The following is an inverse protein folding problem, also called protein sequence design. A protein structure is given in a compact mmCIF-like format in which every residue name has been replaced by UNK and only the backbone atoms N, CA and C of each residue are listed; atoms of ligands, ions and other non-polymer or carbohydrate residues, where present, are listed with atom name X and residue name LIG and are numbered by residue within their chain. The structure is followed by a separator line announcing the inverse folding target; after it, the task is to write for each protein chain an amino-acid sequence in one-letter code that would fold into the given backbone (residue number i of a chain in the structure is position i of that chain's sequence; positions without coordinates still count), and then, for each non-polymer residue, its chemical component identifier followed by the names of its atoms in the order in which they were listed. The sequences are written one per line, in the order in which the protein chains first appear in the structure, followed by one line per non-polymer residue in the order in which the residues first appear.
data_IF_951769688954
#
_entry.id   IF_951769688954
#
_cell.length_a   1.000
_cell.length_b   1.000
_cell.length_c   1.000
_cell.angle_alpha   90.00
_cell.angle_beta   90.00
_cell.angle_gamma   90.00
#
_symmetry.space_group_name_H-M   'P 1'
#
loop_
_entity.id
_entity.type
_entity.pdbx_description
1 polymer ?
#
# COMPACT_ATOMS: atom_id res chain seq x y z
N UNK A 1 -3.79 -16.78 19.12
CA UNK A 1 -4.03 -16.44 17.97
C UNK A 1 -3.94 -15.35 17.41
N UNK A 2 -3.36 -15.26 16.56
CA UNK A 2 -3.40 -13.80 16.00
C UNK A 2 -4.43 -13.23 15.48
N UNK A 3 -4.28 -11.77 15.67
CA UNK A 3 -6.16 -11.44 15.90
C UNK A 3 -5.53 -10.82 14.41
N UNK A 4 -5.66 -11.53 13.29
CA UNK A 4 -5.66 -10.90 11.76
C UNK A 4 -6.42 -9.40 11.24
N UNK A 5 -5.58 -8.29 10.71
CA UNK A 5 -6.09 -6.93 10.71
C UNK A 5 -7.46 -6.74 10.37
N UNK A 6 -8.24 -5.98 10.94
CA UNK A 6 -9.66 -5.52 10.91
C UNK A 6 -9.72 -3.90 10.43
N UNK A 7 -10.23 -3.72 10.07
CA UNK A 7 -11.01 -1.86 9.91
C UNK A 7 -9.21 -1.27 8.72
N UNK A 8 -8.94 -1.80 7.83
CA UNK A 8 -8.00 -1.21 7.66
C UNK A 8 -8.36 -0.24 6.16
N UNK A 9 -7.81 0.67 6.50
CA UNK A 9 -7.99 1.61 4.81
C UNK A 9 -6.42 1.93 4.22
N UNK A 10 -6.58 0.99 2.83
CA UNK A 10 -5.26 0.78 2.16
C UNK A 10 -5.10 2.92 1.41
N UNK A 11 -3.96 3.30 1.88
CA UNK A 11 -4.16 4.51 1.21
C UNK A 11 -2.55 4.25 -0.37
N UNK A 12 -3.49 4.89 -1.66
CA UNK A 12 -2.88 4.80 -2.68
C UNK A 12 -2.20 6.36 -3.30
N UNK A 13 -1.41 6.62 -4.20
CA UNK A 13 -1.71 8.22 -5.02
C UNK A 13 -1.59 6.92 -6.44
N UNK A 14 -1.86 6.13 -6.47
CA UNK A 14 -2.34 5.65 -8.13
C UNK A 14 -3.77 5.66 -7.88
N UNK A 15 -4.57 6.82 -8.47
CA UNK A 15 -5.54 6.71 -8.59
C UNK A 15 -6.54 5.82 -9.44
N UNK A 16 -5.66 5.01 -10.54
CA UNK A 16 -6.45 4.09 -11.27
C UNK A 16 -6.47 2.78 -10.74
N UNK A 17 -5.22 2.46 -9.71
CA UNK A 17 -5.70 1.30 -9.00
C UNK A 17 -6.55 1.06 -7.99
N UNK A 18 -7.01 2.63 -7.16
CA UNK A 18 -7.80 2.40 -6.10
C UNK A 18 -9.22 2.48 -6.94
N UNK A 19 -9.38 2.90 -8.18
CA UNK A 19 -10.56 2.49 -8.95
C UNK A 19 -10.97 1.65 -9.46
N UNK A 20 -10.02 0.49 -10.14
CA UNK A 20 -10.35 -0.73 -10.21
C UNK A 20 -10.33 -1.78 -9.53
N UNK A 21 -9.58 -1.66 -8.11
CA UNK A 21 -9.86 -2.20 -7.10
C UNK A 21 -11.01 -1.50 -6.15
N UNK A 22 -11.93 -1.23 -6.62
CA UNK A 22 -13.06 -0.39 -6.27
C UNK A 22 -14.33 -0.75 -7.01
N UNK A 23 -14.01 -1.35 -7.77
CA UNK A 23 -14.90 -1.69 -9.37
C UNK A 23 -15.15 -3.01 -8.76
N UNK A 24 -16.45 -3.17 -9.24
CA UNK A 24 -16.68 -5.08 -8.35
C UNK A 24 -17.17 -5.63 -9.79
N UNK A 25 -16.64 -5.00 -11.44
CA UNK A 25 -16.16 -5.86 -12.51
C UNK A 25 -15.17 -6.42 -12.60
N UNK A 26 -15.12 -7.47 -13.47
CA UNK A 26 -13.52 -7.98 -13.40
C UNK A 26 -12.78 -7.20 -14.35
N UNK A 27 -11.75 -6.24 -14.07
CA UNK A 27 -10.34 -5.98 -14.53
C UNK A 27 -10.16 -6.55 -15.57
N UNK A 28 -10.13 -6.09 -16.63
CA UNK A 28 -9.57 -7.04 -18.24
C UNK A 28 -8.37 -6.33 -18.48
N UNK A 29 -7.66 -5.49 -18.12
CA UNK A 29 -6.21 -4.27 -18.16
C UNK A 29 -5.22 -5.53 -17.94
N UNK A 30 -3.80 -5.26 -18.69
CA UNK A 30 -2.80 -5.57 -18.23
C UNK A 30 -2.72 -5.72 -17.17
N UNK A 31 -3.02 -5.33 -16.18
CA UNK A 31 -3.16 -5.44 -14.45
C UNK A 31 -4.16 -5.99 -13.91
N UNK A 32 -5.53 -6.40 -14.73
CA UNK A 32 -6.12 -7.34 -14.34
C UNK A 32 -6.26 -8.43 -13.89
N UNK A 33 -5.11 -9.51 -13.77
CA UNK A 33 -4.49 -10.11 -12.88
C UNK A 33 -4.23 -10.08 -11.36
N UNK A 34 -3.44 -8.91 -11.25
CA UNK A 34 -2.92 -8.35 -9.96
C UNK A 34 -3.93 -7.52 -9.26
N UNK A 35 -4.80 -6.85 -9.65
CA UNK A 35 -5.85 -6.21 -9.16
C UNK A 35 -7.20 -7.35 -8.52
N UNK A 36 -7.49 -8.59 -9.28
CA UNK A 36 -8.29 -9.77 -9.33
C UNK A 36 -7.81 -10.63 -7.90
N UNK A 37 -6.43 -10.48 -7.96
CA UNK A 37 -5.54 -11.16 -6.72
C UNK A 37 -5.67 -10.32 -5.64
N UNK A 38 -5.73 -8.93 -5.81
CA UNK A 38 -5.98 -8.00 -5.08
C UNK A 38 -7.30 -8.21 -3.94
N UNK A 39 -8.15 -7.92 -5.01
CA UNK A 39 -9.65 -8.08 -4.39
C UNK A 39 -9.64 -9.35 -3.26
N UNK A 40 -9.11 -10.68 -4.38
CA UNK A 40 -9.10 -11.92 -3.43
C UNK A 40 -8.96 -11.97 -1.83
N UNK A 41 -7.54 -11.34 -2.20
CA UNK A 41 -6.89 -11.12 -0.18
C UNK A 41 -7.55 -10.35 0.23
N UNK A 42 -8.29 -9.14 -0.06
CA UNK A 42 -9.28 -8.32 0.76
C UNK A 42 -10.23 -8.92 1.33
N UNK A 43 -10.86 -10.12 0.25
CA UNK A 43 -12.09 -10.87 1.31
C UNK A 43 -11.87 -11.32 2.36
N UNK A 44 -10.52 -11.60 2.92
CA UNK A 44 -9.89 -12.01 3.96
C UNK A 44 -10.32 -11.03 5.27
N UNK A 45 -10.47 -9.56 4.86
CA UNK A 45 -10.08 -8.57 6.02
C UNK A 45 -11.14 -7.68 6.32
N UNK A 46 -11.91 -7.89 7.27
CA UNK A 46 -13.24 -7.42 7.27
C UNK A 46 -12.96 -6.16 7.45
N UNK A 47 -13.78 -4.70 7.21
CA UNK A 47 -14.25 -3.57 7.49
C UNK A 47 -12.71 -2.87 6.54
N UNK A 48 -12.30 -3.68 5.36
CA UNK A 48 -11.21 -2.77 4.74
C UNK A 48 -12.24 -1.64 3.14
N UNK A 49 -10.93 -0.42 3.38
CA UNK A 49 -11.50 0.36 2.61
C UNK A 49 -10.31 0.95 1.86
N UNK A 50 -10.40 1.85 0.46
CA UNK A 50 -9.58 2.19 0.03
C UNK A 50 -9.87 4.09 0.25
N UNK A 51 -8.70 4.44 -0.09
CA UNK A 51 -8.57 6.10 -0.56
C UNK A 51 -7.23 6.45 -1.20
N UNK A 52 -7.70 7.43 -2.49
CA UNK A 52 -6.92 8.09 -3.40
C UNK A 52 -6.42 8.88 -2.39
N UNK A 53 -4.84 9.76 -2.25
CA UNK A 53 -4.17 10.29 -1.63
C UNK A 53 -3.17 10.75 -2.86
N UNK A 54 -3.32 12.50 -2.43
CA UNK A 54 -2.35 12.86 -3.15
C UNK A 54 -0.51 12.37 -3.13
N UNK A 55 0.40 12.58 -4.16
CA UNK A 55 1.18 11.86 -3.88
C UNK A 55 2.47 12.38 -3.01
N UNK A 56 2.41 13.73 -2.41
CA UNK A 56 2.40 14.35 -1.60
C UNK A 56 2.47 13.81 -0.23
N UNK A 57 1.75 12.72 0.08
CA UNK A 57 0.78 12.28 1.28
C UNK A 57 1.62 10.74 0.90
N UNK A 58 2.19 10.28 -0.02
CA UNK A 58 2.67 9.16 -0.10
C UNK A 58 4.24 8.89 -0.23
N UNK A 59 4.56 10.09 0.69
CA UNK A 59 6.37 10.01 0.72
C UNK A 59 6.62 8.62 1.02
N UNK A 60 6.26 8.42 1.95
CA UNK A 60 7.38 7.27 2.62
C UNK A 60 7.12 5.69 1.88
N UNK A 61 5.86 5.36 1.21
CA UNK A 61 6.06 4.64 0.55
C UNK A 61 6.40 4.80 -0.96
N UNK A 62 6.72 6.10 -1.31
CA UNK A 62 7.35 6.08 -2.73
C UNK A 62 8.79 5.88 -2.21
N UNK A 63 9.75 6.47 -1.45
CA UNK A 63 10.94 6.60 -0.47
C UNK A 63 11.29 5.02 -0.56
N UNK A 64 10.44 4.41 0.06
CA UNK A 64 10.95 2.28 0.05
C UNK A 64 10.76 2.20 -1.53
N UNK A 65 9.81 2.10 -2.47
CA UNK A 65 9.47 2.06 -3.35
C UNK A 65 10.96 2.48 -4.16
N UNK A 66 11.61 3.25 -4.35
CA UNK A 66 12.73 3.95 -4.49
C UNK A 66 13.79 3.45 -4.19
N UNK A 67 14.00 2.73 -3.04
CA UNK A 67 14.93 2.67 -2.05
C UNK A 67 15.21 0.88 -2.96
N UNK A 68 13.89 0.10 -2.88
CA UNK A 68 14.20 -1.15 -3.50
C UNK A 68 14.19 -1.43 -4.59
N UNK A 69 14.01 -0.24 -5.44
CA UNK A 69 14.47 -0.81 -6.81
C UNK A 69 16.30 -0.74 -7.25
N UNK A 70 16.93 -0.19 -6.14
CA UNK A 70 18.70 -0.04 -5.92
C UNK A 70 19.14 -0.76 -5.44
N UNK A 71 18.48 -2.26 -4.67
CA UNK A 71 18.99 -2.83 -3.62
C UNK A 71 18.84 -4.36 -4.43
N UNK A 72 19.89 -5.35 -4.24
CA UNK A 72 20.01 -5.91 -5.07
C UNK A 72 19.54 -7.18 -4.32
N UNK A 73 18.90 -7.02 -3.48
CA UNK A 73 17.94 -8.11 -2.44
C UNK A 73 16.76 -8.00 -1.48
N UNK A 74 16.75 -8.62 -0.83
CA UNK A 74 15.19 -8.53 0.33
C UNK A 74 15.78 -8.09 1.49
N UNK A 75 15.04 -6.56 2.21
CA UNK A 75 15.50 -6.40 3.41
C UNK A 75 13.84 -6.07 4.05
N UNK A 76 13.97 -6.56 5.19
CA UNK A 76 13.21 -6.51 6.16
C UNK A 76 13.27 -5.65 7.57
N UNK A 77 11.96 -4.85 8.42
CA UNK A 77 12.18 -4.11 9.01
C UNK A 77 10.93 -4.78 10.18
N UNK A 78 11.44 -4.65 10.97
CA UNK A 78 10.06 -5.28 12.06
C UNK A 78 9.65 -4.38 13.26
N UNK A 79 10.73 -4.24 14.30
CA UNK A 79 10.62 -3.44 15.33
C UNK A 79 10.90 -1.68 14.81
N UNK A 80 11.93 -1.33 13.96
CA UNK A 80 12.29 -0.08 14.18
C UNK A 80 12.23 -0.22 12.40
N UNK A 81 11.81 1.07 12.13
CA UNK A 81 11.97 1.62 10.69
C UNK A 81 13.63 2.19 10.18
N UNK A 82 13.77 1.42 8.75
CA UNK A 82 15.33 2.70 8.87
C UNK A 82 15.61 4.00 8.83
N UNK A 83 17.31 3.90 8.87
CA UNK A 83 17.12 5.90 9.16
C UNK A 83 16.72 6.83 7.99
N UNK A 84 17.10 5.82 6.67
CA UNK A 84 16.33 6.70 5.57
C UNK A 84 15.25 7.31 5.09
N UNK A 85 14.35 6.70 5.73
CA UNK A 85 12.47 6.61 6.08
C UNK A 85 12.29 7.69 7.05
N UNK A 86 13.34 8.19 8.20
CA UNK A 86 12.99 8.08 9.66
C UNK A 86 12.30 9.82 9.45
N UNK A 87 12.76 10.72 8.75
CA UNK A 87 12.83 12.10 8.46
C UNK A 87 10.99 12.11 7.95
N UNK A 88 10.95 11.45 6.73
CA UNK A 88 9.18 11.41 6.52
C UNK A 88 8.17 11.02 6.63
N UNK A 89 8.95 9.79 7.68
CA UNK A 89 8.04 9.16 8.82
C UNK A 89 7.28 9.70 9.93
N UNK A 90 8.36 10.82 10.12
CA UNK A 90 8.20 11.88 11.51
C UNK A 90 7.36 12.79 10.46
N UNK A 91 7.49 13.51 9.55
CA UNK A 91 6.38 14.33 9.14
C UNK A 91 5.05 13.65 9.09
N UNK A 92 5.18 12.35 8.44
CA UNK A 92 3.94 11.61 8.22
C UNK A 92 2.54 11.39 9.19
N UNK A 93 3.61 10.73 10.65
CA UNK A 93 2.45 11.42 11.85
C UNK A 93 2.55 12.12 12.21
N UNK A 94 2.70 13.29 12.29
CA UNK A 94 2.35 14.61 12.67
C UNK A 94 1.50 15.79 11.91
N UNK A 95 1.36 15.06 10.58
CA UNK A 95 0.09 16.03 9.75
C UNK A 95 -1.01 16.05 9.87
#
# INVERSE_FOLDING_TARGET
MERGYQNVVFESDALQIVTALRNHSTDRSVLGPVVEDTKSLLTQITGEGFTHIRRTANGVAHRLARFALHIGGSLYWFEESPDFISDILYEDCNS
#
